data_IF_509193462935
#
_entry.id   IF_509193462935
#
_cell.length_a   1.000
_cell.length_b   1.000
_cell.length_c   1.000
_cell.angle_alpha   90.00
_cell.angle_beta   90.00
_cell.angle_gamma   90.00
#
_symmetry.space_group_name_H-M   'P 1'
#
loop_
_entity.id
_entity.type
_entity.pdbx_description
1 polymer ?
#
# COMPACT_ATOMS: atom_id res chain seq x y z
N UNK A 1 33.48 15.08 -0.20
CA UNK A 1 32.66 15.88 0.74
C UNK A 1 31.66 14.62 0.72
N UNK A 2 31.28 13.66 1.29
CA UNK A 2 30.79 13.02 1.18
C UNK A 2 29.24 13.45 1.66
N UNK A 3 28.23 12.97 0.71
CA UNK A 3 26.59 13.80 1.21
C UNK A 3 26.06 12.13 1.31
N UNK A 4 25.44 12.21 2.69
CA UNK A 4 24.60 10.94 3.30
C UNK A 4 22.95 10.67 2.47
N UNK A 5 23.35 9.16 2.14
CA UNK A 5 21.92 8.76 1.38
C UNK A 5 20.52 8.68 2.45
N UNK A 6 19.84 8.63 1.88
CA UNK A 6 18.65 8.86 2.54
C UNK A 6 18.27 8.12 3.93
N UNK A 7 17.56 9.35 4.86
CA UNK A 7 17.55 9.36 6.14
C UNK A 7 16.17 8.42 6.07
N UNK A 8 16.06 6.61 6.42
CA UNK A 8 15.00 5.99 6.18
C UNK A 8 14.44 6.11 7.78
N UNK A 9 15.22 7.02 8.70
CA UNK A 9 14.66 7.03 10.07
C UNK A 9 12.93 8.17 9.93
N UNK A 10 12.98 8.58 9.37
CA UNK A 10 11.72 9.82 9.20
C UNK A 10 10.45 9.15 9.49
N UNK A 11 10.28 7.98 8.51
CA UNK A 11 8.94 7.23 8.63
C UNK A 11 9.05 6.56 10.32
N UNK A 12 9.56 5.82 10.53
CA UNK A 12 9.67 5.52 11.92
C UNK A 12 9.95 6.08 13.33
N UNK A 13 10.14 7.60 13.36
CA UNK A 13 10.16 8.55 14.43
C UNK A 13 8.90 8.99 14.52
N UNK A 14 8.01 9.60 13.91
CA UNK A 14 6.70 9.38 13.95
C UNK A 14 5.70 8.47 15.08
N UNK A 15 6.05 7.62 14.74
CA UNK A 15 5.18 6.83 14.99
C UNK A 15 5.86 5.73 16.58
N UNK A 16 6.64 6.16 16.55
CA UNK A 16 7.81 6.54 18.39
C UNK A 16 6.55 6.22 19.67
N UNK A 17 5.77 7.83 19.31
CA UNK A 17 5.46 8.03 20.16
C UNK A 17 3.70 7.56 20.59
N UNK A 18 3.45 6.22 20.13
CA UNK A 18 1.49 5.85 20.70
C UNK A 18 1.72 4.99 21.77
N UNK A 19 2.41 4.55 22.31
CA UNK A 19 3.37 3.53 23.16
C UNK A 19 3.44 4.37 24.59
N UNK A 20 3.10 5.19 24.99
CA UNK A 20 3.00 5.78 26.63
C UNK A 20 1.83 6.63 26.72
N UNK A 21 1.24 6.31 27.67
CA UNK A 21 0.64 7.22 28.58
C UNK A 21 -1.00 7.19 27.85
N UNK A 22 -1.71 6.46 29.12
CA UNK A 22 -2.99 5.75 29.28
C UNK A 22 -3.62 7.50 29.37
N UNK A 23 -4.38 7.70 28.71
CA UNK A 23 -5.37 8.73 28.90
C UNK A 23 -6.36 7.97 29.79
N UNK A 24 -6.60 8.34 31.37
CA UNK A 24 -7.75 7.80 32.31
C UNK A 24 -9.20 8.26 31.50
N UNK A 25 -9.48 9.68 30.40
CA UNK A 25 -10.46 10.02 30.24
C UNK A 25 -11.08 9.58 28.66
N UNK A 26 -10.38 8.73 27.81
CA UNK A 26 -10.28 8.16 26.71
C UNK A 26 -11.48 7.17 26.78
N UNK A 27 -12.58 7.12 26.06
CA UNK A 27 -13.45 6.10 26.60
C UNK A 27 -12.74 4.51 25.93
N UNK A 28 -12.56 3.74 26.88
CA UNK A 28 -12.72 2.42 26.37
C UNK A 28 -13.62 1.74 25.08
N UNK A 29 -12.82 2.07 24.40
CA UNK A 29 -13.78 0.56 23.05
C UNK A 29 -13.59 -0.46 23.36
N UNK A 30 -14.67 -1.14 24.13
CA UNK A 30 -14.53 -2.25 25.09
C UNK A 30 -14.28 -3.12 23.41
N UNK A 31 -13.22 -4.10 23.59
CA UNK A 31 -13.18 -5.25 22.74
C UNK A 31 -14.09 -6.20 23.68
N UNK A 32 -15.40 -6.62 23.32
CA UNK A 32 -16.92 -7.17 23.67
C UNK A 32 -16.36 -8.90 23.56
N UNK A 33 -15.76 -9.34 24.64
CA UNK A 33 -15.29 -10.80 24.68
C UNK A 33 -17.09 -11.22 26.12
N UNK A 34 -17.49 -11.44 24.94
CA UNK A 34 -18.84 -12.05 24.83
C UNK A 34 -18.65 -13.63 25.12
N UNK A 35 -18.61 -14.10 26.57
CA UNK A 35 -19.46 -15.19 27.37
C UNK A 35 -19.42 -16.32 26.08
N UNK A 36 -18.10 -17.73 27.09
CA UNK A 36 -18.64 -18.88 27.24
C UNK A 36 -20.35 -19.14 26.49
N UNK A 37 -19.55 -20.47 25.49
CA UNK A 37 -20.55 -21.27 25.09
C UNK A 37 -19.87 -22.67 24.55
N UNK A 38 -19.76 -23.96 24.73
CA UNK A 38 -19.11 -24.84 24.20
C UNK A 38 -19.67 -24.87 22.66
N UNK A 39 -18.79 -24.53 21.97
CA UNK A 39 -19.61 -24.35 20.43
C UNK A 39 -18.38 -24.15 19.58
N UNK A 40 -17.53 -24.83 18.87
CA UNK A 40 -17.09 -25.05 17.61
C UNK A 40 -15.97 -23.70 17.13
N UNK A 41 -14.90 -23.72 17.71
CA UNK A 41 -14.47 -22.79 16.93
C UNK A 41 -14.09 -22.86 15.35
N UNK A 42 -14.67 -21.84 14.54
CA UNK A 42 -15.26 -21.31 13.44
C UNK A 42 -13.83 -20.54 13.39
N UNK A 43 -12.97 -21.30 12.43
CA UNK A 43 -11.21 -20.96 11.87
C UNK A 43 -10.91 -19.79 11.30
N UNK A 44 -11.59 -18.71 11.88
CA UNK A 44 -11.57 -17.50 11.08
C UNK A 44 -10.10 -17.00 11.28
N UNK A 45 -9.63 -16.87 9.98
CA UNK A 45 -8.32 -16.26 9.21
C UNK A 45 -8.49 -14.85 9.91
N UNK A 46 -7.12 -14.88 10.47
CA UNK A 46 -6.76 -13.73 11.60
C UNK A 46 -5.63 -13.12 10.21
N UNK A 47 -6.95 -12.00 10.29
CA UNK A 47 -5.27 -10.97 9.32
C UNK A 47 -4.74 -10.29 10.02
N UNK A 48 -3.45 -10.46 9.61
CA UNK A 48 -2.42 -9.55 10.19
C UNK A 48 -2.56 -8.01 9.93
N UNK A 49 -1.91 -7.18 10.97
CA UNK A 49 -2.06 -6.18 11.09
C UNK A 49 -2.06 -5.26 9.91
N UNK A 50 -0.64 -5.41 9.28
CA UNK A 50 -0.66 -5.23 7.65
C UNK A 50 -1.79 -5.15 6.93
N UNK A 51 -2.38 -6.05 6.37
CA UNK A 51 -3.15 -6.69 5.84
C UNK A 51 -4.69 -5.60 6.35
N UNK A 52 -4.73 -5.20 7.05
CA UNK A 52 -5.86 -4.78 7.64
C UNK A 52 -5.28 -2.90 7.71
N UNK A 53 -4.52 -2.67 8.03
CA UNK A 53 -3.80 -1.53 7.41
C UNK A 53 -4.04 -1.37 5.65
N UNK A 54 -3.56 -1.93 4.92
CA UNK A 54 -3.69 -1.87 3.13
C UNK A 54 -5.06 -1.68 2.92
N UNK A 55 -5.98 -2.73 3.56
CA UNK A 55 -7.16 -2.37 3.07
C UNK A 55 -8.08 -1.47 3.92
N UNK A 56 -7.87 -0.64 4.59
CA UNK A 56 -8.73 0.46 4.81
C UNK A 56 -7.76 1.61 4.47
N UNK A 57 -6.42 1.80 3.85
CA UNK A 57 -6.21 2.53 3.25
C UNK A 57 -6.83 2.63 1.89
N UNK A 58 -6.32 1.69 1.43
CA UNK A 58 -7.34 1.07 0.12
C UNK A 58 -8.87 1.43 -0.08
N UNK A 59 -10.19 1.55 0.62
CA UNK A 59 -10.94 1.92 1.63
C UNK A 59 -10.94 3.71 1.42
N UNK A 60 -10.25 3.77 2.17
CA UNK A 60 -9.89 5.64 2.01
C UNK A 60 -9.91 5.75 0.66
N UNK A 61 -8.86 5.67 -0.01
CA UNK A 61 -9.00 6.23 -1.52
C UNK A 61 -10.27 5.70 -2.12
N UNK A 62 -10.09 4.68 -1.85
CA UNK A 62 -11.49 4.32 -3.02
C UNK A 62 -13.02 4.96 -2.44
N UNK A 63 -13.00 5.74 -1.43
CA UNK A 63 -14.46 6.67 -1.01
C UNK A 63 -14.06 7.82 -1.47
N UNK A 64 -12.80 8.89 -1.62
CA UNK A 64 -12.36 10.19 -1.98
C UNK A 64 -12.32 10.29 -3.33
N UNK A 65 -11.45 8.98 -4.17
CA UNK A 65 -11.46 9.00 -5.80
C UNK A 65 -12.18 8.25 -6.40
N UNK A 66 -13.25 7.52 -6.04
CA UNK A 66 -14.24 6.54 -6.74
C UNK A 66 -13.77 5.33 -7.39
N UNK A 67 -12.32 4.81 -7.34
CA UNK A 67 -12.56 3.32 -7.79
C UNK A 67 -13.24 2.26 -6.82
N UNK A 68 -13.26 1.42 -7.70
CA UNK A 68 -13.94 0.04 -7.01
C UNK A 68 -13.06 -0.20 -5.92
N UNK A 69 -14.24 -0.81 -4.85
CA UNK A 69 -13.58 -1.09 -3.42
C UNK A 69 -13.06 -2.20 -3.33
N UNK A 70 -13.19 -2.78 -4.29
CA UNK A 70 -11.95 -4.49 -4.40
C UNK A 70 -11.68 -4.05 -5.88
N UNK A 71 -9.96 -4.46 -5.49
CA UNK A 71 -9.01 -4.46 -6.67
C UNK A 71 -9.38 -5.11 -7.82
N UNK A 72 -9.95 -5.19 -8.59
CA UNK A 72 -10.32 -6.62 -9.57
C UNK A 72 -8.71 -7.23 -10.40
N UNK A 73 -9.10 -7.80 -10.41
CA UNK A 73 -8.00 -9.19 -11.18
C UNK A 73 -6.85 -8.62 -11.85
N UNK A 74 -7.24 -8.09 -13.02
CA UNK A 74 -6.26 -7.15 -14.04
C UNK A 74 -5.34 -6.34 -13.57
N UNK A 75 -5.64 -5.92 -11.96
CA UNK A 75 -4.51 -4.85 -11.34
C UNK A 75 -3.41 -5.80 -11.37
N UNK A 76 -3.76 -6.79 -10.99
CA UNK A 76 -2.57 -7.96 -10.13
C UNK A 76 -1.66 -8.51 -11.35
N UNK A 77 -2.68 -8.41 -12.53
CA UNK A 77 -1.64 -8.93 -13.57
C UNK A 77 -0.24 -7.96 -14.26
N UNK A 78 -1.30 -6.99 -14.26
CA UNK A 78 -0.52 -5.57 -14.31
C UNK A 78 0.61 -5.15 -13.95
N UNK A 79 0.35 -5.49 -12.57
CA UNK A 79 1.47 -5.07 -11.41
C UNK A 79 2.46 -6.00 -11.10
N UNK A 80 2.01 -7.60 -11.40
CA UNK A 80 3.66 -8.71 -12.05
C UNK A 80 4.49 -8.29 -13.37
N UNK A 81 3.45 -7.96 -14.00
CA UNK A 81 4.32 -7.45 -15.73
C UNK A 81 4.85 -6.22 -15.53
N UNK A 82 4.62 -5.23 -14.58
CA UNK A 82 5.43 -4.20 -14.30
C UNK A 82 6.33 -4.66 -13.85
N UNK A 83 6.28 -4.97 -12.68
CA UNK A 83 7.75 -6.23 -11.28
C UNK A 83 8.68 -6.42 -12.88
N UNK A 84 8.67 -7.20 -13.78
CA UNK A 84 8.95 -8.13 -14.64
C UNK A 84 9.36 -6.61 -15.60
N UNK A 85 8.76 -5.36 -15.94
CA UNK A 85 9.87 -4.36 -16.28
C UNK A 85 10.83 -3.49 -15.61
N UNK A 86 10.52 -3.53 -14.39
CA UNK A 86 11.13 -2.82 -13.16
C UNK A 86 12.81 -3.66 -12.73
N UNK A 87 12.59 -5.21 -12.94
CA UNK A 87 13.88 -6.19 -12.73
C UNK A 87 15.12 -5.34 -13.52
N UNK A 88 15.16 -4.59 -14.64
CA UNK A 88 16.46 -3.73 -15.49
C UNK A 88 16.84 -3.16 -14.50
N UNK A 89 16.44 -2.26 -13.54
CA UNK A 89 17.03 -1.28 -12.32
C UNK A 89 17.35 -1.81 -11.34
N UNK A 90 17.55 -2.92 -11.10
CA UNK A 90 17.44 -3.91 -9.60
C UNK A 90 18.75 -4.58 -9.66
N UNK A 91 19.40 -4.69 -8.49
CA UNK A 91 20.58 -5.97 -8.59
C UNK A 91 19.73 -7.23 -8.70
N UNK A 92 20.44 -8.34 -9.35
CA UNK A 92 20.10 -8.94 -9.82
C UNK A 92 19.59 -10.70 -8.76
N UNK A 93 19.02 -10.65 -8.26
CA UNK A 93 18.74 -12.04 -7.80
C UNK A 93 17.68 -13.73 -7.89
N UNK A 94 17.64 -14.63 -7.41
CA UNK A 94 17.04 -15.81 -8.04
C UNK A 94 15.70 -15.71 -8.84
N UNK A 95 15.24 -14.71 -8.16
CA UNK A 95 13.21 -14.93 -8.32
C UNK A 95 12.90 -13.91 -9.57
N UNK A 96 14.14 -13.14 -9.67
CA UNK A 96 14.23 -12.50 -11.18
C UNK A 96 13.27 -13.37 -12.17
N UNK A 97 14.19 -14.58 -12.38
CA UNK A 97 13.64 -15.27 -13.42
C UNK A 97 12.80 -15.64 -13.44
N UNK A 98 11.88 -15.29 -12.53
CA UNK A 98 10.33 -16.10 -12.73
C UNK A 98 9.51 -15.08 -13.49
N UNK A 99 9.61 -14.18 -13.35
CA UNK A 99 8.59 -12.46 -14.29
C UNK A 99 9.45 -12.23 -15.82
N UNK A 100 9.61 -13.51 -16.61
CA UNK A 100 9.31 -13.02 -18.01
C UNK A 100 8.74 -12.12 -19.07
N UNK A 101 7.22 -11.71 -18.34
CA UNK A 101 6.27 -11.04 -18.76
C UNK A 101 6.28 -9.68 -18.48
N UNK A 102 6.90 -9.30 -19.58
CA UNK A 102 6.85 -7.47 -19.60
C UNK A 102 5.30 -6.64 -20.02
N UNK A 103 5.01 -5.63 -19.53
CA UNK A 103 4.42 -4.64 -20.41
C UNK A 103 5.05 -4.02 -21.21
N UNK A 104 6.16 -4.00 -21.49
CA UNK A 104 7.18 -3.39 -22.08
C UNK A 104 7.17 -1.75 -21.55
N UNK A 105 6.73 -1.39 -20.60
CA UNK A 105 7.07 0.18 -20.04
C UNK A 105 8.46 0.39 -19.73
N UNK A 106 8.32 1.77 -20.21
CA UNK A 106 9.82 2.26 -20.05
C UNK A 106 9.95 2.97 -18.59
N UNK A 107 10.65 1.96 -17.23
CA UNK A 107 11.01 2.04 -16.20
C UNK A 107 12.18 2.79 -15.56
N UNK A 108 12.26 3.06 -14.95
CA UNK A 108 13.46 3.51 -14.14
C UNK A 108 13.31 4.56 -13.10
N UNK A 109 14.55 4.73 -12.47
CA UNK A 109 14.87 5.48 -11.16
C UNK A 109 15.03 6.92 -11.53
N UNK A 110 13.72 7.77 -11.22
CA UNK A 110 13.41 9.16 -11.15
C UNK A 110 14.00 9.77 -10.01
N UNK A 111 13.98 10.83 -10.39
CA UNK A 111 14.16 11.92 -8.44
C UNK A 111 12.80 12.00 -8.50
N UNK A 112 12.34 12.10 -6.94
CA UNK A 112 11.28 12.43 -6.01
C UNK A 112 10.01 12.94 -6.78
N UNK A 113 11.23 14.44 -7.48
CA UNK A 113 10.06 15.79 -7.79
C UNK A 113 9.81 15.28 -9.24
N UNK A 114 10.48 14.75 -9.92
CA UNK A 114 10.06 14.41 -11.54
C UNK A 114 8.71 13.43 -11.64
N UNK A 115 9.05 12.12 -10.56
CA UNK A 115 8.04 11.62 -10.16
C UNK A 115 6.72 11.62 -10.08
N UNK A 116 6.69 12.86 -8.65
CA UNK A 116 5.50 13.36 -8.27
C UNK A 116 4.63 14.42 -9.45
N UNK A 117 5.54 15.18 -9.82
CA UNK A 117 5.01 15.65 -10.85
C UNK A 117 4.52 15.05 -12.16
N UNK A 118 4.77 14.01 -12.58
CA UNK A 118 4.48 12.84 -13.79
C UNK A 118 3.03 12.14 -13.15
N UNK A 119 2.89 11.65 -11.80
CA UNK A 119 1.89 10.99 -11.11
C UNK A 119 0.83 11.89 -10.95
N UNK A 120 0.67 13.09 -10.42
CA UNK A 120 0.02 14.58 -10.43
C UNK A 120 -0.73 14.68 -11.80
N UNK A 121 0.12 14.46 -12.35
CA UNK A 121 0.06 15.37 -14.08
C UNK A 121 -1.35 13.84 -14.83
N UNK A 122 -0.80 12.89 -14.74
CA UNK A 122 -1.44 11.90 -14.67
C UNK A 122 -2.63 11.47 -14.35
N UNK A 123 -2.45 11.66 -13.33
CA UNK A 123 -4.07 11.40 -11.97
C UNK A 123 -4.85 12.58 -12.70
N UNK A 124 -4.58 13.64 -12.37
CA UNK A 124 -5.35 14.65 -13.13
C UNK A 124 -6.08 14.42 -14.45
N UNK A 125 -5.40 14.08 -15.61
CA UNK A 125 -6.04 13.48 -16.38
C UNK A 125 -7.11 12.88 -16.65
N UNK A 126 -6.62 11.46 -15.68
CA UNK A 126 -7.43 10.53 -15.14
C UNK A 126 -8.52 10.94 -14.38
N UNK A 127 -8.67 11.72 -13.80
CA UNK A 127 -10.15 12.34 -12.46
C UNK A 127 -10.41 12.67 -13.72
N UNK A 128 -10.20 13.98 -15.07
CA UNK A 128 -11.11 14.83 -15.58
C UNK A 128 -11.82 13.86 -16.67
N UNK A 129 -11.11 13.02 -17.27
CA UNK A 129 -11.75 11.92 -17.92
C UNK A 129 -12.53 10.66 -17.76
N UNK A 130 -12.79 10.85 -15.82
CA UNK A 130 -13.81 9.96 -15.67
C UNK A 130 -14.87 11.01 -14.85
N UNK A 131 -14.48 12.37 -14.83
CA UNK A 131 -15.82 13.39 -14.83
C UNK A 131 -16.40 13.51 -15.86
N UNK A 132 -15.83 13.67 -16.63
CA UNK A 132 -16.64 13.91 -18.19
C UNK A 132 -16.95 12.83 -19.02
N UNK A 133 -16.81 11.27 -18.44
CA UNK A 133 -17.48 10.21 -18.86
C UNK A 133 -19.23 10.29 -17.84
#
# INVERSE_FOLDING_TARGET
MKRRLYDHQWYFEKNRGVAKGEDPTAPRLHGQVCGNTKGRFREGKYMTTSKMIEKRNWLAIAQLFGPSRETPPEFHDADNRLIGDELVNLDPIDWHSKDTIRLGARIGCRFPEVSEGDFLRTFGDLANRRAAA
#
